data_IF_061042931766
#
_entry.id   IF_061042931766
#
_cell.length_a   1.000
_cell.length_b   1.000
_cell.length_c   1.000
_cell.angle_alpha   90.00
_cell.angle_beta   90.00
_cell.angle_gamma   90.00
#
_symmetry.space_group_name_H-M   'P 1'
#
loop_
_entity.id
_entity.type
_entity.pdbx_description
1 polymer ?
#
# COMPACT_ATOMS: atom_id res chain seq x y z
N UNK A 1 31.40 -5.87 13.02
CA UNK A 1 31.08 -5.78 11.37
C UNK A 1 32.02 -4.91 10.98
N UNK A 2 33.02 -6.09 10.09
CA UNK A 2 33.88 -5.44 9.51
C UNK A 2 34.30 -4.31 8.19
N UNK A 3 33.40 -4.21 7.55
CA UNK A 3 32.99 -3.35 6.53
C UNK A 3 31.56 -2.98 6.24
N UNK A 4 31.56 -1.64 5.69
CA UNK A 4 30.01 -1.71 4.63
C UNK A 4 29.97 -2.23 3.45
N UNK A 5 30.95 -3.06 3.06
CA UNK A 5 31.00 -3.00 1.57
C UNK A 5 30.25 -3.76 0.87
N UNK A 6 29.14 -4.76 1.77
CA UNK A 6 27.77 -5.39 1.43
C UNK A 6 26.91 -4.82 1.88
N UNK A 7 26.69 -3.34 2.05
CA UNK A 7 25.00 -2.91 2.54
C UNK A 7 24.87 -1.36 1.05
N UNK A 8 23.72 -2.25 1.26
CA UNK A 8 23.37 -0.94 0.08
C UNK A 8 22.73 0.13 0.91
N UNK A 9 23.01 1.70 -0.29
CA UNK A 9 22.28 2.58 -0.13
C UNK A 9 21.39 3.28 -0.83
N UNK A 10 20.03 2.97 0.23
CA UNK A 10 18.76 2.78 -0.28
C UNK A 10 18.37 4.37 -0.54
N UNK A 11 17.74 4.10 -1.99
CA UNK A 11 17.10 5.04 -2.50
C UNK A 11 15.18 4.79 -2.04
N UNK A 12 15.16 5.87 -1.05
CA UNK A 12 13.28 5.86 -1.58
C UNK A 12 12.41 6.64 -2.47
N UNK A 13 11.12 6.36 -2.54
CA UNK A 13 10.67 7.17 -3.21
C UNK A 13 8.97 6.99 -2.41
N UNK A 14 8.31 8.27 -2.56
CA UNK A 14 6.85 8.48 -1.25
C UNK A 14 6.23 9.50 -2.54
N UNK A 15 4.78 9.06 -1.86
CA UNK A 15 3.70 10.19 -2.92
C UNK A 15 3.49 10.37 -4.46
N UNK A 16 4.24 9.24 -5.25
CA UNK A 16 4.23 9.29 -6.61
C UNK A 16 3.15 9.38 -7.07
N UNK A 17 1.81 9.39 -6.62
CA UNK A 17 0.26 9.06 -6.89
C UNK A 17 0.45 11.00 -6.99
N UNK A 18 0.26 11.78 -5.71
CA UNK A 18 0.21 12.84 -5.41
C UNK A 18 1.06 13.80 -6.17
N UNK A 19 2.02 13.36 -6.39
CA UNK A 19 3.23 14.03 -7.51
C UNK A 19 2.58 14.02 -9.02
N UNK A 20 2.25 12.82 -9.39
CA UNK A 20 1.43 12.94 -10.44
C UNK A 20 0.23 14.43 -11.08
N UNK A 21 -0.58 14.45 -9.98
CA UNK A 21 -1.77 14.88 -9.56
C UNK A 21 -0.89 16.71 -9.51
N UNK A 22 -0.13 16.60 -8.65
CA UNK A 22 0.47 18.10 -8.90
C UNK A 22 1.02 18.56 -9.88
N UNK A 23 1.69 17.75 -10.88
CA UNK A 23 2.76 17.96 -12.02
C UNK A 23 1.16 18.32 -12.99
N UNK A 24 0.34 17.56 -12.76
CA UNK A 24 -0.88 17.32 -14.02
C UNK A 24 -1.89 18.69 -14.00
N UNK A 25 -1.92 19.21 -12.82
CA UNK A 25 -3.19 19.76 -12.58
C UNK A 25 -4.57 19.46 -12.08
N UNK A 26 -3.79 17.89 -11.25
CA UNK A 26 -5.12 17.22 -10.84
C UNK A 26 -5.52 16.53 -12.60
N UNK A 27 -5.20 16.85 -13.44
CA UNK A 27 -5.61 15.91 -14.90
C UNK A 27 -5.57 14.53 -14.67
N UNK A 28 -4.57 13.97 -14.26
CA UNK A 28 -3.98 12.65 -14.18
C UNK A 28 -3.41 12.28 -12.63
N UNK A 29 -4.16 11.07 -12.03
CA UNK A 29 -2.96 10.12 -11.40
C UNK A 29 -2.63 9.05 -11.70
N UNK A 30 -1.84 8.17 -10.64
CA UNK A 30 -1.52 6.86 -11.04
C UNK A 30 -2.01 5.75 -11.79
N UNK A 31 -4.09 5.61 -11.45
CA UNK A 31 -4.41 5.20 -11.76
C UNK A 31 -4.61 5.34 -13.43
N UNK A 32 -4.67 6.05 -13.89
CA UNK A 32 -4.92 6.79 -15.39
C UNK A 32 -3.56 5.78 -15.98
N UNK A 33 -3.80 5.67 -17.56
CA UNK A 33 -2.99 5.52 -18.52
C UNK A 33 -1.60 6.06 -18.79
N UNK A 34 -1.82 7.32 -18.63
CA UNK A 34 -0.79 8.72 -18.84
C UNK A 34 -0.27 8.45 -17.25
N UNK A 35 -0.65 8.68 -16.39
CA UNK A 35 -0.15 8.31 -14.78
C UNK A 35 0.82 7.39 -13.94
N UNK A 36 0.24 6.22 -14.73
CA UNK A 36 1.00 4.82 -14.84
C UNK A 36 2.24 5.24 -15.51
N UNK A 37 2.00 5.47 -16.90
CA UNK A 37 3.04 5.26 -18.25
C UNK A 37 4.33 6.42 -17.46
N UNK A 38 3.93 7.67 -16.90
CA UNK A 38 4.95 8.54 -15.87
C UNK A 38 5.32 8.32 -14.80
N UNK A 39 4.43 7.55 -13.96
CA UNK A 39 5.40 6.71 -12.72
C UNK A 39 6.62 5.53 -12.94
N UNK A 40 5.99 4.71 -14.26
CA UNK A 40 7.02 3.62 -14.70
C UNK A 40 8.59 4.93 -15.37
N UNK A 41 8.22 6.01 -16.33
CA UNK A 41 9.45 6.70 -16.44
C UNK A 41 10.06 7.62 -15.49
N UNK A 42 9.47 8.22 -14.37
CA UNK A 42 10.08 8.10 -13.12
C UNK A 42 11.02 6.72 -12.63
N UNK A 43 10.25 5.95 -12.37
CA UNK A 43 11.10 5.02 -11.32
C UNK A 43 12.06 4.28 -12.32
N UNK A 44 11.89 4.24 -13.59
CA UNK A 44 13.19 3.98 -14.32
C UNK A 44 14.64 5.12 -14.86
N UNK A 45 14.10 6.30 -14.30
CA UNK A 45 15.00 7.49 -14.15
C UNK A 45 15.69 6.82 -13.38
N UNK A 46 15.28 6.54 -11.83
CA UNK A 46 16.02 6.71 -10.80
C UNK A 46 16.54 5.53 -10.71
N UNK A 47 16.22 4.58 -11.74
CA UNK A 47 17.48 3.27 -11.60
C UNK A 47 18.77 3.89 -12.35
N UNK A 48 18.13 4.58 -13.53
CA UNK A 48 19.39 4.69 -14.44
C UNK A 48 20.50 5.52 -13.53
N UNK A 49 19.43 6.52 -12.73
CA UNK A 49 21.02 7.65 -12.07
C UNK A 49 21.47 6.80 -10.44
N UNK A 50 21.01 5.82 -10.03
CA UNK A 50 21.41 4.57 -8.88
C UNK A 50 22.54 3.78 -9.97
N UNK A 51 22.77 3.32 -10.96
CA UNK A 51 23.70 2.88 -11.75
C UNK A 51 24.91 3.94 -12.18
N UNK A 52 24.81 4.96 -12.74
CA UNK A 52 25.32 6.00 -12.46
C UNK A 52 26.26 6.41 -11.08
N UNK A 53 25.70 6.44 -10.64
CA UNK A 53 25.95 6.29 -8.92
C UNK A 53 27.01 5.47 -8.11
N UNK A 54 26.20 4.05 -8.46
CA UNK A 54 27.11 3.21 -8.52
C UNK A 54 28.62 2.81 -8.97
N UNK A 55 28.58 3.26 -10.19
CA UNK A 55 30.16 3.45 -11.05
C UNK A 55 31.08 4.08 -10.41
N UNK A 56 30.25 5.54 -10.48
CA UNK A 56 31.43 7.06 -9.89
C UNK A 56 31.53 6.59 -8.40
N UNK A 57 31.11 5.83 -7.92
CA UNK A 57 31.21 5.78 -6.08
C UNK A 57 32.09 4.71 -5.65
N UNK A 58 31.37 3.48 -6.47
CA UNK A 58 31.71 1.70 -6.01
C UNK A 58 30.73 1.42 -5.11
N UNK A 59 29.99 2.13 -4.33
CA UNK A 59 28.88 1.69 -3.69
C UNK A 59 28.00 0.95 -4.34
N UNK A 60 26.96 0.04 -3.53
CA UNK A 60 25.61 -0.62 -4.06
C UNK A 60 24.64 0.27 -3.47
N UNK A 61 23.72 0.29 -5.01
CA UNK A 61 22.64 1.18 -4.28
C UNK A 61 21.29 0.34 -4.45
N UNK A 62 20.23 0.25 -3.91
CA UNK A 62 18.85 -0.06 -4.62
C UNK A 62 17.71 1.37 -4.24
N UNK A 63 16.60 0.22 -4.99
CA UNK A 63 15.51 1.16 -4.68
C UNK A 63 14.24 0.36 -3.77
N UNK A 64 14.04 1.27 -3.22
CA UNK A 64 13.15 0.67 -2.30
C UNK A 64 11.49 1.34 -1.80
N UNK A 65 10.52 0.49 -1.91
CA UNK A 65 9.04 0.89 -1.62
C UNK A 65 8.97 1.43 -0.45
N UNK A 66 9.97 2.75 0.41
CA UNK A 66 9.77 2.91 1.38
C UNK A 66 8.63 2.80 2.22
N UNK A 67 8.48 1.92 3.41
CA UNK A 67 7.03 2.05 4.37
C UNK A 67 6.64 3.40 4.53
N UNK A 68 6.99 4.24 4.64
CA UNK A 68 7.08 5.86 4.85
C UNK A 68 5.97 5.88 5.94
N UNK A 69 5.63 5.24 6.83
CA UNK A 69 4.56 4.96 8.46
C UNK A 69 4.38 6.35 8.85
N UNK A 70 5.43 7.41 9.16
CA UNK A 70 5.33 8.42 9.89
C UNK A 70 5.84 9.54 8.82
N UNK A 71 6.52 9.13 7.66
CA UNK A 71 6.75 9.72 6.90
C UNK A 71 6.08 10.79 5.74
N UNK A 72 4.95 10.28 5.73
CA UNK A 72 3.78 10.47 4.44
C UNK A 72 3.19 11.45 4.94
N UNK A 73 2.51 11.24 6.46
CA UNK A 73 2.02 12.36 7.59
C UNK A 73 3.09 13.38 7.36
N UNK A 74 4.14 13.24 7.70
CA UNK A 74 5.17 14.40 7.94
C UNK A 74 5.10 15.29 6.65
N UNK A 75 6.13 14.66 5.82
CA UNK A 75 6.25 15.35 4.93
C UNK A 75 4.52 15.91 4.30
N UNK A 76 3.72 15.30 3.92
CA UNK A 76 2.46 16.33 3.85
C UNK A 76 2.24 17.30 4.57
N UNK A 77 2.40 17.28 6.04
CA UNK A 77 2.02 18.19 6.86
C UNK A 77 3.20 19.72 6.70
N UNK A 78 4.45 19.46 6.20
CA UNK A 78 5.07 20.30 5.95
C UNK A 78 5.36 20.92 4.64
N UNK A 79 4.80 20.43 3.79
CA UNK A 79 4.93 20.82 2.36
C UNK A 79 3.50 22.02 2.34
N UNK A 80 2.33 21.55 2.89
CA UNK A 80 1.38 22.69 2.84
C UNK A 80 1.42 23.93 4.26
N UNK A 81 2.58 23.76 4.81
CA UNK A 81 2.80 25.26 5.57
C UNK A 81 3.71 26.09 4.28
N UNK A 82 4.06 25.62 3.40
CA UNK A 82 4.85 26.06 2.04
C UNK A 82 4.01 26.10 0.91
N UNK A 83 2.92 25.31 0.59
CA UNK A 83 2.24 25.49 -0.65
C UNK A 83 0.89 24.97 -0.23
N UNK A 84 -0.05 26.30 0.28
CA UNK A 84 -1.29 26.57 0.31
C UNK A 84 -2.19 25.14 -0.58
N UNK A 85 -2.36 25.19 -1.73
CA UNK A 85 -3.05 24.85 -2.75
C UNK A 85 -2.13 23.66 -3.06
N UNK A 86 -1.49 22.91 -2.59
CA UNK A 86 -0.88 21.52 -2.89
C UNK A 86 -1.79 20.10 -2.91
N UNK A 87 -1.76 19.57 -3.50
CA UNK A 87 -2.59 18.19 -3.95
C UNK A 87 -2.05 17.20 -3.11
N UNK A 88 -2.93 16.64 -1.95
CA UNK A 88 -2.80 15.51 -1.06
C UNK A 88 -4.04 14.81 -0.97
N UNK A 89 -3.26 13.37 -0.27
CA UNK A 89 -4.31 12.46 -0.01
C UNK A 89 -4.76 12.76 1.59
N UNK A 90 -5.99 11.70 1.62
CA UNK A 90 -6.63 12.30 3.13
C UNK A 90 -7.02 13.45 3.04
N UNK A 91 -7.98 13.86 4.59
CA UNK A 91 -8.33 15.19 4.72
C UNK A 91 -7.47 16.31 5.23
N UNK A 92 -8.44 17.42 5.50
CA UNK A 92 -7.67 18.25 6.17
C UNK A 92 -7.08 18.76 7.51
N UNK A 93 -7.38 17.12 8.39
CA UNK A 93 -6.81 17.45 9.48
C UNK A 93 -5.79 16.14 9.39
N UNK A 94 -5.68 15.29 8.53
CA UNK A 94 -5.31 14.00 8.28
C UNK A 94 -4.73 13.82 6.85
N UNK A 95 -4.40 14.40 6.42
CA UNK A 95 -3.19 14.55 5.25
C UNK A 95 -1.75 13.63 4.90
N UNK A 96 -1.92 13.08 3.60
CA UNK A 96 -0.81 12.35 3.90
C UNK A 96 -0.72 12.23 2.51
N UNK A 97 0.37 11.47 1.80
CA UNK A 97 1.17 10.90 0.61
C UNK A 97 0.85 9.57 0.31
N UNK A 98 0.22 8.87 -0.57
CA UNK A 98 -0.15 7.26 -0.69
C UNK A 98 1.47 6.95 -1.09
N UNK A 99 1.42 5.76 -0.66
CA UNK A 99 2.93 5.37 -0.18
C UNK A 99 4.19 5.07 -0.96
N UNK A 100 5.23 5.19 -1.72
CA UNK A 100 5.64 4.69 -2.58
C UNK A 100 4.85 5.18 -4.16
N UNK A 101 4.31 3.97 -4.56
CA UNK A 101 3.81 3.95 -6.33
C UNK A 101 2.59 3.34 -5.78
N UNK A 102 2.33 2.73 -4.57
CA UNK A 102 0.97 2.19 -4.43
C UNK A 102 -0.36 3.23 -4.88
N UNK A 103 -1.06 2.11 -5.40
CA UNK A 103 -2.79 2.70 -5.89
C UNK A 103 -3.40 3.97 -4.79
N UNK A 104 -3.95 4.74 -4.96
CA UNK A 104 -4.86 5.57 -3.81
C UNK A 104 -5.68 4.23 -2.85
N UNK A 105 -6.03 5.07 -1.79
CA UNK A 105 -6.47 4.05 -0.87
C UNK A 105 -7.90 4.15 -1.36
N UNK A 106 -8.57 3.18 -1.30
CA UNK A 106 -9.95 3.02 -1.72
C UNK A 106 -10.20 2.76 -2.91
N UNK A 107 -8.99 2.68 -4.37
CA UNK A 107 -9.05 2.52 -5.40
C UNK A 107 -10.07 1.40 -6.45
N UNK A 108 -9.70 0.25 -5.54
CA UNK A 108 -10.57 -1.08 -5.87
C UNK A 108 -10.92 -2.37 -4.81
N UNK A 109 -11.66 -2.48 -4.68
CA UNK A 109 -11.35 -3.54 -3.58
C UNK A 109 -10.95 -4.93 -4.59
N UNK A 110 -10.67 -5.17 -5.54
CA UNK A 110 -10.24 -6.36 -6.35
C UNK A 110 -9.13 -6.66 -6.17
N UNK A 111 -8.03 -7.88 -5.69
CA UNK A 111 -7.00 -7.63 -5.43
C UNK A 111 -6.74 -8.44 -6.60
N UNK A 112 -6.84 -8.93 -7.79
CA UNK A 112 -6.71 -8.91 -8.57
C UNK A 112 -6.65 -7.96 -9.88
N UNK A 113 -7.13 -7.04 -9.95
CA UNK A 113 -6.95 -5.82 -10.51
C UNK A 113 -6.14 -4.56 -9.85
N UNK A 114 -6.23 -4.90 -8.32
CA UNK A 114 -4.87 -3.95 -7.70
C UNK A 114 -3.48 -4.69 -8.19
N UNK A 115 -3.46 -6.65 -8.19
CA UNK A 115 -2.17 -6.88 -8.69
C UNK A 115 -2.04 -6.40 -10.39
N UNK A 116 -2.72 -6.32 -11.15
CA UNK A 116 -2.61 -6.18 -12.46
C UNK A 116 -2.08 -4.55 -12.58
N UNK A 117 -2.18 -3.48 -11.78
CA UNK A 117 -2.24 -2.41 -11.88
C UNK A 117 -0.79 -1.93 -11.23
N UNK A 118 -0.78 -2.95 -10.26
CA UNK A 118 1.03 -3.01 -9.61
C UNK A 118 1.96 -3.56 -10.00
N UNK A 119 1.69 -4.52 -11.19
CA UNK A 119 2.98 -5.76 -11.04
C UNK A 119 3.76 -5.03 -11.95
N UNK A 120 3.70 -4.14 -12.94
CA UNK A 120 4.47 -3.24 -13.55
C UNK A 120 5.64 -2.32 -12.67
N UNK A 121 4.74 -1.59 -11.84
CA UNK A 121 5.46 -0.63 -10.94
C UNK A 121 6.67 -1.24 -9.52
N UNK A 122 5.21 -2.84 -9.14
CA UNK A 122 6.68 -3.32 -8.18
C UNK A 122 7.61 -3.73 -8.82
N UNK A 123 7.58 -4.35 -9.87
CA UNK A 123 9.09 -4.63 -10.39
C UNK A 123 10.17 -3.99 -11.25
N UNK A 124 9.62 -2.23 -10.65
CA UNK A 124 11.09 -1.80 -11.06
C UNK A 124 11.63 -1.67 -9.20
N UNK A 125 11.70 -1.93 -8.69
CA UNK A 125 12.36 -1.44 -6.69
C UNK A 125 13.23 -2.97 -7.27
N UNK A 126 13.94 -2.71 -6.68
CA UNK A 126 15.23 -3.77 -6.41
C UNK A 126 15.75 -3.94 -4.85
N UNK A 127 15.46 -3.11 -3.95
CA UNK A 127 15.70 -3.49 -2.85
C UNK A 127 14.55 -4.40 -1.87
N UNK A 128 13.15 -3.58 -1.71
CA UNK A 128 12.53 -3.95 -0.94
C UNK A 128 10.64 -3.37 -1.29
N UNK A 129 9.90 -3.84 -1.75
CA UNK A 129 8.28 -4.08 -1.64
C UNK A 129 7.52 -4.60 -1.62
N UNK A 130 6.94 -4.29 -1.06
CA UNK A 130 5.12 -5.11 -0.59
C UNK A 130 3.98 -4.61 -1.59
N UNK A 131 2.90 -5.44 -1.79
CA UNK A 131 1.90 -5.17 -2.21
C UNK A 131 0.64 -6.33 -1.02
N UNK A 132 -0.02 -4.88 -0.29
CA UNK A 132 -0.99 -5.45 0.76
C UNK A 132 -1.72 -5.43 -0.20
N UNK A 133 -2.80 -6.61 -0.77
CA UNK A 133 -3.94 -7.28 -0.94
C UNK A 133 -5.24 -7.70 0.11
N UNK A 134 -5.85 -6.40 0.69
CA UNK A 134 -6.64 -5.89 1.34
C UNK A 134 -7.80 -6.96 0.70
N UNK A 135 -8.73 -8.14 1.59
CA UNK A 135 -9.81 -8.64 1.58
C UNK A 135 -10.81 -8.19 1.91
N UNK A 136 -12.00 -8.00 1.77
CA UNK A 136 -13.12 -7.41 2.07
C UNK A 136 -13.97 -8.45 3.02
N UNK A 137 -13.53 -9.29 2.48
CA UNK A 137 -14.35 -10.40 3.44
C UNK A 137 -13.47 -11.49 3.87
N UNK A 138 -13.85 -12.11 4.86
CA UNK A 138 -12.58 -13.51 5.80
C UNK A 138 -12.22 -14.91 4.63
N UNK A 139 -11.42 -15.20 4.71
CA UNK A 139 -10.28 -15.78 3.88
C UNK A 139 -11.80 -17.18 4.15
N UNK A 140 -12.26 -17.83 3.41
CA UNK A 140 -13.03 -19.33 3.37
C UNK A 140 -12.04 -20.13 3.80
N UNK A 141 -11.39 -20.74 3.96
CA UNK A 141 -10.43 -21.79 3.54
C UNK A 141 -8.82 -21.39 3.81
N UNK A 142 -7.98 -21.97 4.14
CA UNK A 142 -6.23 -22.30 3.94
C UNK A 142 -6.05 -22.44 2.88
N UNK A 143 -7.26 -23.87 2.48
CA UNK A 143 -6.96 -23.79 0.77
C UNK A 143 -7.22 -22.63 -0.26
N UNK A 144 -8.59 -22.20 0.03
CA UNK A 144 -8.81 -20.83 -0.74
C UNK A 144 -7.41 -19.83 -0.30
N UNK A 145 -6.90 -19.70 0.60
CA UNK A 145 -5.67 -18.53 0.46
C UNK A 145 -4.56 -19.47 -0.59
N UNK A 146 -4.50 -20.62 -0.41
CA UNK A 146 -3.16 -21.42 -0.86
C UNK A 146 -2.79 -21.00 -2.33
N UNK A 147 -4.63 -21.12 -3.02
CA UNK A 147 -5.25 -21.40 -4.50
C UNK A 147 -4.92 -19.79 -4.62
N UNK A 148 -5.38 -18.70 -3.92
CA UNK A 148 -4.96 -16.96 -4.28
C UNK A 148 -3.96 -17.12 -4.75
N UNK A 149 -2.67 -16.74 -3.45
CA UNK A 149 -1.32 -17.07 -3.45
C UNK A 149 -0.84 -17.77 -4.90
N UNK A 150 -1.06 -19.25 -5.22
CA UNK A 150 -0.38 -19.67 -6.09
C UNK A 150 -0.94 -18.90 -7.65
N UNK A 151 -2.19 -18.74 -7.79
CA UNK A 151 -2.28 -17.94 -8.69
C UNK A 151 -2.12 -16.42 -8.77
N UNK A 152 -1.86 -15.58 -8.04
CA UNK A 152 -1.21 -14.48 -8.18
C UNK A 152 0.51 -14.86 -8.51
N UNK A 153 1.12 -15.55 -8.04
CA UNK A 153 2.32 -15.60 -7.74
C UNK A 153 2.94 -16.56 -9.85
N UNK A 154 1.88 -16.68 -9.85
CA UNK A 154 1.60 -17.93 -11.17
C UNK A 154 1.81 -16.88 -12.39
N UNK A 155 0.60 -15.58 -11.98
CA UNK A 155 0.20 -14.69 -13.77
C UNK A 155 1.08 -13.20 -13.40
N UNK A 156 1.68 -12.92 -11.99
CA UNK A 156 2.38 -11.80 -11.96
C UNK A 156 3.61 -11.85 -11.64
N UNK A 157 4.45 -11.28 -11.03
CA UNK A 157 6.09 -11.07 -11.33
C UNK A 157 6.25 -10.37 -10.33
N UNK A 158 5.43 -9.71 -9.21
CA UNK A 158 5.42 -9.03 -8.23
C UNK A 158 6.60 -10.06 -6.84
N UNK A 159 7.60 -9.16 -6.33
CA UNK A 159 8.45 -9.62 -5.61
C UNK A 159 7.74 -10.43 -4.42
N UNK A 160 6.72 -9.15 -3.57
CA UNK A 160 6.42 -9.64 -2.80
C UNK A 160 4.85 -9.26 -2.28
N UNK A 161 3.98 -10.03 -1.59
CA UNK A 161 2.57 -10.05 -1.53
C UNK A 161 2.59 -10.29 -0.38
N UNK A 162 1.16 -9.78 0.29
CA UNK A 162 0.24 -10.28 1.29
C UNK A 162 -0.86 -10.01 1.19
N UNK A 163 -1.44 -11.03 2.03
CA UNK A 163 -3.35 -11.09 1.92
C UNK A 163 -3.59 -10.54 3.54
N UNK A 164 -4.02 -9.81 3.41
CA UNK A 164 -4.76 -9.74 4.65
C UNK A 164 -6.82 -8.99 4.45
N UNK A 165 -6.44 -10.33 5.54
CA UNK A 165 -8.34 -10.69 5.83
C UNK A 165 -8.63 -9.23 6.87
N UNK A 166 -10.12 -9.05 6.26
CA UNK A 166 -10.67 -8.42 7.36
C UNK A 166 -11.33 -8.85 8.74
N UNK A 167 -11.30 -8.24 9.81
CA UNK A 167 -11.86 -8.95 11.08
C UNK A 167 -12.14 -7.78 11.81
N UNK A 168 -13.00 -8.03 12.66
CA UNK A 168 -13.13 -7.29 13.57
C UNK A 168 -13.04 -7.62 15.23
N UNK A 169 -12.74 -6.99 15.99
CA UNK A 169 -12.38 -7.07 17.62
C UNK A 169 -13.75 -6.94 18.24
N UNK A 170 -13.93 -7.62 18.59
CA UNK A 170 -15.25 -7.24 20.01
C UNK A 170 -14.17 -7.73 21.52
N UNK A 171 -14.84 -6.61 22.13
CA UNK A 171 -14.02 -6.25 23.93
C UNK A 171 -14.48 -7.93 24.71
N UNK A 172 -15.45 -8.84 24.36
CA UNK A 172 -16.20 -9.83 24.87
C UNK A 172 -15.97 -11.23 24.48
N UNK A 173 -16.21 -10.94 23.25
CA UNK A 173 -15.60 -12.10 21.82
C UNK A 173 -14.50 -12.42 21.37
N UNK A 174 -13.89 -11.58 21.10
CA UNK A 174 -12.43 -11.52 21.06
C UNK A 174 -12.47 -11.04 19.02
N UNK A 175 -11.89 -12.07 18.54
CA UNK A 175 -11.64 -12.07 16.74
C UNK A 175 -12.73 -12.21 16.21
N UNK A 176 -13.50 -11.96 15.59
CA UNK A 176 -14.67 -11.95 14.80
C UNK A 176 -14.08 -11.94 13.19
N UNK A 177 -14.22 -12.81 12.27
CA UNK A 177 -13.98 -12.74 10.57
C UNK A 177 -15.09 -12.07 10.28
N UNK A 178 -14.33 -10.87 9.47
CA UNK A 178 -15.01 -10.08 8.46
C UNK A 178 -15.14 -8.49 9.07
N UNK A 179 -16.13 -7.42 8.39
CA UNK A 179 -16.39 -6.32 9.28
C UNK A 179 -17.50 -6.40 9.72
N UNK A 180 -17.22 -5.68 11.00
CA UNK A 180 -18.97 -5.66 12.06
C UNK A 180 -18.48 -4.30 13.06
N UNK A 181 -19.49 -3.62 12.48
CA UNK A 181 -19.50 -2.81 13.20
C UNK A 181 -20.17 -3.00 14.50
N UNK A 182 -21.10 -3.75 14.83
CA UNK A 182 -21.38 -4.84 16.01
C UNK A 182 -21.37 -6.06 16.35
N UNK A 183 -20.99 -6.59 17.03
CA UNK A 183 -20.79 -7.59 17.60
C UNK A 183 -22.03 -8.90 17.48
N UNK A 184 -21.85 -9.45 16.14
CA UNK A 184 -23.07 -10.56 16.50
C UNK A 184 -23.50 -11.33 17.19
N UNK A 185 -22.82 -11.73 18.18
CA UNK A 185 -22.40 -12.64 18.93
C UNK A 185 -23.42 -11.84 20.33
N UNK A 186 -22.49 -10.69 20.68
CA UNK A 186 -23.40 -9.84 21.92
C UNK A 186 -24.61 -9.87 21.11
N UNK A 187 -25.12 -9.41 20.30
CA UNK A 187 -26.45 -9.06 19.82
C UNK A 187 -27.18 -10.23 19.83
N UNK A 188 -26.89 -11.74 19.90
CA UNK A 188 -27.30 -12.71 20.00
C UNK A 188 -27.74 -13.07 21.44
N UNK A 189 -26.73 -12.70 22.63
CA UNK A 189 -26.77 -12.67 23.67
C UNK A 189 -27.87 -12.01 24.34
N UNK A 190 -27.37 -11.01 24.00
CA UNK A 190 -28.60 -9.64 24.21
C UNK A 190 -30.03 -9.96 24.13
N UNK A 191 -30.34 -10.51 22.69
CA UNK A 191 -31.53 -11.04 22.16
C UNK A 191 -32.07 -12.06 22.65
N UNK A 192 -31.18 -13.16 23.50
CA UNK A 192 -31.63 -14.41 24.17
C UNK A 192 -32.35 -14.23 25.90
N UNK A 193 -30.88 -12.94 26.30
CA UNK A 193 -32.02 -12.32 27.60
C UNK A 193 -32.57 -11.85 27.61
N UNK A 194 -33.10 -10.46 26.51
CA UNK A 194 -34.31 -10.42 26.75
C UNK A 194 -35.38 -11.22 26.37
N UNK A 195 -35.48 -12.47 25.86
CA UNK A 195 -36.13 -13.23 25.46
C UNK A 195 -36.58 -14.00 26.84
N UNK A 196 -35.81 -14.56 27.53
CA UNK A 196 -35.73 -15.12 28.73
C UNK A 196 -36.44 -13.93 29.87
N UNK A 197 -36.45 -12.97 29.56
CA UNK A 197 -37.03 -12.16 30.66
C UNK A 197 -38.16 -11.85 30.47
N UNK A 198 -39.16 -11.74 29.00
CA UNK A 198 -40.54 -11.42 28.83
C UNK A 198 -41.12 -13.02 28.82
N UNK A 199 -40.43 -14.10 29.47
CA UNK A 199 -41.09 -15.07 29.83
C UNK A 199 -42.11 -15.02 31.29
#
# INVERSE_FOLDING_TARGET
LGTLRNHFSTLGVNGINEMIRNFTADEHDITSEWGHAFAIRLLDHVRARMLAFQDETGHMYNLEATPAEGTTYRFAKEDRKRYADILQAGTGDMPYYTNSSQLPVGFTDDPFEALERQDDLQRKYTGGTVLHLYMTEPLSSPDACRTLIKRALSRFTLPYITITPTFSICPTHGYLGGSHQFCPKCDEEIIARKQREAV
#
